data_IF_617624999234
#
_entry.id   IF_617624999234
#
_cell.length_a   1.000
_cell.length_b   1.000
_cell.length_c   1.000
_cell.angle_alpha   90.00
_cell.angle_beta   90.00
_cell.angle_gamma   90.00
#
_symmetry.space_group_name_H-M   'P 1'
#
loop_
_entity.id
_entity.type
_entity.pdbx_description
1 polymer ?
#
# COMPACT_ATOMS: atom_id res chain seq x y z
N UNK A 1 27.94 24.07 6.47
CA UNK A 1 27.73 22.87 7.84
C UNK A 1 27.54 21.42 7.08
N UNK A 2 28.64 20.34 7.37
CA UNK A 2 28.23 18.95 6.74
C UNK A 2 26.50 18.73 6.61
N UNK A 3 25.77 18.51 5.91
CA UNK A 3 24.68 17.69 5.82
C UNK A 3 25.14 16.82 6.84
N UNK A 4 24.05 16.39 8.46
CA UNK A 4 24.50 15.22 8.88
C UNK A 4 23.75 13.96 8.00
N UNK A 5 24.45 12.99 7.90
CA UNK A 5 24.05 11.71 6.78
C UNK A 5 23.40 10.94 7.74
N UNK A 6 21.71 10.66 6.78
CA UNK A 6 20.89 10.58 7.65
C UNK A 6 20.78 8.89 8.00
N UNK A 7 20.64 8.40 8.87
CA UNK A 7 20.63 6.54 9.16
C UNK A 7 19.44 5.92 8.79
N UNK A 8 19.31 5.15 8.13
CA UNK A 8 17.44 4.89 7.83
C UNK A 8 18.03 3.37 7.86
N UNK A 9 16.94 2.93 8.51
CA UNK A 9 16.48 1.27 8.43
C UNK A 9 15.67 1.09 7.58
N UNK A 10 15.48 -0.02 6.50
CA UNK A 10 14.54 -1.09 5.88
C UNK A 10 14.36 -2.15 6.43
N UNK A 11 13.18 -2.30 6.97
CA UNK A 11 12.47 -3.77 7.43
C UNK A 11 12.20 -4.42 6.30
N UNK A 12 12.46 -5.49 5.34
CA UNK A 12 11.89 -6.59 4.20
C UNK A 12 12.50 -6.03 3.27
N UNK A 13 12.70 -6.74 2.42
CA UNK A 13 13.87 -7.54 1.15
C UNK A 13 12.99 -7.45 0.13
N UNK A 14 11.71 -7.40 0.02
CA UNK A 14 10.66 -7.19 -1.04
C UNK A 14 10.82 -6.22 -2.22
N UNK A 15 10.20 -6.21 -3.38
CA UNK A 15 10.72 -4.98 -4.37
C UNK A 15 10.57 -3.66 -3.59
N UNK A 16 9.08 -3.75 -3.19
CA UNK A 16 8.99 -2.33 -3.10
C UNK A 16 10.04 -1.63 -1.51
N UNK A 17 10.42 -2.44 -0.98
CA UNK A 17 11.64 -2.29 0.45
C UNK A 17 12.85 -2.01 -0.03
N UNK A 18 13.00 -2.82 -1.75
CA UNK A 18 14.15 -3.00 -2.09
C UNK A 18 14.45 -1.47 -2.87
N UNK A 19 13.27 -1.05 -3.63
CA UNK A 19 13.43 0.27 -4.18
C UNK A 19 13.62 1.50 -3.04
N UNK A 20 12.79 1.47 -2.07
CA UNK A 20 12.91 2.64 -0.88
C UNK A 20 14.40 2.61 -0.65
N UNK A 21 15.22 1.20 -0.28
CA UNK A 21 16.22 1.43 0.79
C UNK A 21 17.34 1.90 -0.57
N UNK A 22 17.21 2.23 -2.04
CA UNK A 22 17.85 2.69 -3.39
C UNK A 22 17.95 3.98 -3.55
N UNK A 23 16.81 4.29 -3.11
CA UNK A 23 16.14 5.72 -3.02
C UNK A 23 17.09 6.83 -2.09
N UNK A 24 16.66 6.24 -0.80
CA UNK A 24 17.25 6.88 0.40
C UNK A 24 18.87 6.79 0.15
N UNK A 25 19.27 5.89 -0.48
CA UNK A 25 20.87 5.62 -0.63
C UNK A 25 21.64 6.77 -1.94
N UNK A 26 20.39 6.77 -2.76
CA UNK A 26 20.49 7.49 -3.48
C UNK A 26 20.84 9.08 -3.34
N UNK A 27 19.97 9.10 -2.61
CA UNK A 27 20.02 10.80 -1.44
C UNK A 27 20.93 10.71 -0.45
N UNK A 28 21.80 10.44 -0.82
CA UNK A 28 23.12 9.78 0.64
C UNK A 28 22.59 9.67 1.76
N UNK A 29 21.62 9.14 2.15
CA UNK A 29 21.70 8.37 3.15
C UNK A 29 22.44 6.52 3.68
N UNK A 30 22.87 6.50 4.89
CA UNK A 30 23.35 5.39 5.16
C UNK A 30 22.40 4.34 5.66
N UNK A 31 22.38 3.47 4.67
CA UNK A 31 21.15 2.57 4.22
C UNK A 31 21.67 1.55 5.09
N UNK A 32 20.61 0.91 5.81
CA UNK A 32 20.65 -1.20 6.04
C UNK A 32 19.17 -1.66 6.38
N UNK A 33 19.49 -2.66 5.34
CA UNK A 33 18.32 -3.51 4.75
C UNK A 33 18.17 -4.62 5.66
N UNK A 34 17.29 -5.21 6.20
CA UNK A 34 16.73 -6.48 7.37
C UNK A 34 16.12 -7.27 5.79
N UNK A 35 16.68 -8.06 5.68
CA UNK A 35 15.94 -9.30 5.51
C UNK A 35 16.17 -10.88 6.07
N UNK A 36 15.23 -11.43 5.98
CA UNK A 36 15.51 -13.41 6.42
C UNK A 36 16.26 -14.25 5.60
N UNK A 37 16.46 -14.43 4.66
CA UNK A 37 17.08 -15.04 3.75
C UNK A 37 18.53 -14.44 3.48
N UNK A 38 19.51 -15.55 4.40
CA UNK A 38 20.95 -15.25 4.20
C UNK A 38 21.65 -15.32 3.03
N UNK A 39 21.22 -15.99 1.93
CA UNK A 39 21.36 -16.11 0.81
C UNK A 39 21.12 -14.33 -0.21
N UNK A 40 20.49 -14.07 -0.46
CA UNK A 40 19.63 -13.26 -0.52
C UNK A 40 20.62 -12.27 -0.24
N UNK A 41 20.67 -11.22 1.21
CA UNK A 41 21.13 -10.95 2.14
C UNK A 41 23.08 -11.04 1.24
N UNK A 42 23.68 -11.97 1.07
CA UNK A 42 24.73 -12.60 0.87
C UNK A 42 24.83 -11.73 -0.92
N UNK A 43 24.10 -12.35 -1.76
CA UNK A 43 23.53 -11.30 -3.40
C UNK A 43 23.66 -10.10 -3.51
N UNK A 44 23.18 -9.32 -2.48
CA UNK A 44 22.84 -7.58 -2.42
C UNK A 44 24.15 -7.56 -2.01
N UNK A 45 25.02 -7.94 -0.81
CA UNK A 45 25.87 -6.90 -0.63
C UNK A 45 27.02 -7.54 -1.75
N UNK A 46 27.25 -8.02 -2.52
CA UNK A 46 28.30 -8.72 -3.37
C UNK A 46 27.50 -8.21 -4.85
N UNK A 47 26.87 -8.47 -5.27
CA UNK A 47 26.32 -8.18 -6.37
C UNK A 47 25.76 -7.00 -6.61
N UNK A 48 25.11 -5.84 -5.64
CA UNK A 48 23.75 -4.65 -5.66
C UNK A 48 22.62 -4.95 -6.96
N UNK A 49 22.76 -6.60 -6.21
CA UNK A 49 21.12 -6.95 -7.06
C UNK A 49 20.18 -7.66 -6.08
N UNK A 50 19.02 -8.14 -6.10
CA UNK A 50 17.82 -8.45 -5.64
C UNK A 50 17.45 -9.34 -6.69
N UNK A 51 17.86 -10.39 -6.71
CA UNK A 51 17.83 -11.51 -7.34
C UNK A 51 16.48 -12.13 -7.64
N UNK A 52 15.79 -12.32 -6.63
CA UNK A 52 14.66 -12.79 -6.61
C UNK A 52 13.08 -11.77 -6.67
N UNK A 53 13.67 -10.56 -6.33
CA UNK A 53 12.59 -9.43 -6.23
C UNK A 53 12.56 -8.32 -6.99
N UNK A 54 13.70 -8.24 -7.53
CA UNK A 54 14.11 -6.60 -8.18
C UNK A 54 15.24 -7.52 -9.42
N UNK A 55 14.98 -8.47 -10.45
CA UNK A 55 16.34 -8.88 -10.53
C UNK A 55 17.15 -8.46 -11.40
N UNK A 56 16.04 -6.98 -12.48
CA UNK A 56 16.55 -6.65 -13.29
C UNK A 56 17.31 -5.30 -13.40
N UNK A 57 17.22 -5.13 -11.88
CA UNK A 57 17.57 -3.85 -11.59
C UNK A 57 18.82 -3.62 -10.96
N UNK A 58 19.78 -3.03 -10.37
CA UNK A 58 21.07 -2.30 -9.60
C UNK A 58 20.50 -1.47 -8.14
N UNK A 59 20.55 -2.08 -7.45
CA UNK A 59 20.51 -1.63 -6.16
C UNK A 59 21.65 -0.58 -5.91
N UNK A 60 21.64 0.57 -5.33
CA UNK A 60 22.96 1.37 -4.93
C UNK A 60 23.84 0.58 -3.82
N UNK A 61 25.17 0.45 -3.97
CA UNK A 61 26.06 0.62 -3.80
C UNK A 61 26.10 0.53 -2.31
N UNK A 62 25.52 1.48 -1.59
CA UNK A 62 25.79 2.38 0.15
C UNK A 62 24.27 1.46 0.37
N UNK A 63 23.87 0.83 0.13
CA UNK A 63 22.91 0.04 0.56
C UNK A 63 23.42 -1.37 1.24
N UNK A 64 23.71 -1.49 2.82
CA UNK A 64 23.71 -3.14 3.37
C UNK A 64 22.92 -3.93 3.74
N UNK A 65 22.44 -5.09 3.21
CA UNK A 65 21.70 -6.05 3.91
C UNK A 65 22.37 -6.75 5.13
N UNK A 66 21.39 -7.24 5.98
CA UNK A 66 21.78 -7.76 7.19
C UNK A 66 20.33 -8.31 7.29
N UNK A 67 20.95 -9.67 8.41
CA UNK A 67 19.68 -10.49 8.99
C UNK A 67 19.48 -10.11 10.36
N UNK A 68 20.52 -9.34 11.15
CA UNK A 68 20.17 -9.04 12.80
C UNK A 68 20.00 -7.96 12.75
N UNK A 69 18.58 -7.64 13.13
CA UNK A 69 17.62 -6.67 13.27
C UNK A 69 17.84 -5.36 14.18
N UNK A 70 18.80 -6.27 15.34
CA UNK A 70 19.96 -5.33 16.35
C UNK A 70 20.76 -4.13 15.53
N UNK A 71 21.48 -5.15 14.32
CA UNK A 71 22.49 -4.00 13.53
C UNK A 71 21.71 -3.09 12.83
N UNK A 72 20.51 -3.25 12.27
CA UNK A 72 19.90 -2.78 10.94
C UNK A 72 19.20 -1.42 11.70
N UNK A 73 19.03 -1.49 13.09
CA UNK A 73 18.03 -0.79 13.96
C UNK A 73 18.71 0.16 14.76
N UNK A 74 20.14 -0.25 14.93
CA UNK A 74 20.84 0.59 16.07
C UNK A 74 21.48 1.97 15.60
N UNK A 75 20.58 2.84 15.83
CA UNK A 75 20.95 4.57 15.59
C UNK A 75 20.59 4.73 14.21
N UNK A 76 19.62 4.01 13.68
CA UNK A 76 18.56 4.34 12.56
C UNK A 76 17.89 5.48 12.99
N UNK A 77 17.62 6.88 12.11
CA UNK A 77 16.49 7.54 12.77
C UNK A 77 14.82 7.26 12.06
N UNK A 78 15.26 6.66 10.80
CA UNK A 78 13.75 6.84 10.02
C UNK A 78 14.10 5.16 9.53
N UNK A 79 12.79 4.44 10.16
CA UNK A 79 12.36 3.00 10.31
C UNK A 79 11.58 3.04 8.96
N UNK A 80 11.91 2.55 7.96
CA UNK A 80 10.73 1.88 6.84
C UNK A 80 10.58 0.50 6.97
N UNK A 81 8.97 -0.09 6.92
CA UNK A 81 8.63 -1.31 7.33
C UNK A 81 7.78 -1.48 5.87
N UNK A 82 8.44 -2.68 5.35
CA UNK A 82 7.85 -2.99 3.77
C UNK A 82 7.62 -4.52 4.06
N UNK A 83 6.75 -4.70 4.89
CA UNK A 83 6.65 -6.54 5.01
C UNK A 83 5.33 -6.70 4.49
N UNK A 84 4.93 -7.76 4.09
CA UNK A 84 3.95 -8.68 4.50
C UNK A 84 2.28 -8.28 5.51
N UNK A 85 1.54 -8.08 5.62
CA UNK A 85 0.52 -7.58 6.71
C UNK A 85 0.64 -8.76 7.72
N UNK A 86 0.54 -9.95 6.84
CA UNK A 86 0.54 -11.33 8.26
C UNK A 86 2.00 -11.26 8.92
N UNK A 87 2.97 -10.57 8.60
CA UNK A 87 4.00 -10.96 9.76
C UNK A 87 4.41 -9.79 9.94
N UNK A 88 3.71 -8.67 9.88
CA UNK A 88 3.69 -7.27 10.45
C UNK A 88 3.65 -7.20 11.90
N UNK A 89 3.26 -7.47 13.05
CA UNK A 89 2.96 -7.65 14.15
C UNK A 89 4.24 -8.53 14.80
N UNK A 90 4.97 -9.36 14.35
CA UNK A 90 5.12 -10.24 14.47
C UNK A 90 7.07 -10.31 14.33
N UNK A 91 6.70 -9.12 13.21
CA UNK A 91 8.56 -8.72 13.14
C UNK A 91 8.96 -7.60 13.63
N UNK A 92 7.35 -6.38 14.27
CA UNK A 92 7.53 -5.22 15.29
C UNK A 92 7.58 -5.60 16.48
N UNK A 93 7.26 -6.74 17.14
CA UNK A 93 7.71 -7.26 18.31
C UNK A 93 9.37 -7.93 18.15
N UNK A 94 9.22 -8.20 17.41
CA UNK A 94 10.90 -8.77 17.17
C UNK A 94 11.72 -7.27 17.60
N UNK A 95 11.25 -6.31 16.80
CA UNK A 95 12.61 -5.42 16.44
C UNK A 95 12.33 -4.55 17.49
N UNK A 96 10.90 -4.35 18.54
CA UNK A 96 10.94 -3.88 19.69
C UNK A 96 12.30 -3.08 20.62
N UNK A 97 12.56 -4.88 21.24
CA UNK A 97 13.75 -4.30 21.84
C UNK A 97 15.24 -3.45 21.72
N UNK A 98 14.96 -3.36 20.07
CA UNK A 98 16.02 -2.26 19.47
C UNK A 98 15.41 -0.87 18.94
N UNK A 99 14.38 -0.77 18.92
CA UNK A 99 13.65 0.68 18.73
C UNK A 99 13.83 1.42 19.84
N UNK A 100 13.58 2.71 19.27
CA UNK A 100 13.23 4.10 20.37
C UNK A 100 12.67 4.66 19.92
N UNK A 101 12.03 5.91 21.42
CA UNK A 101 10.70 7.02 21.08
C UNK A 101 10.99 7.49 20.11
N UNK A 102 12.33 7.99 19.68
CA UNK A 102 12.70 9.10 18.64
C UNK A 102 12.74 8.74 17.53
N UNK A 103 12.94 7.58 17.20
CA UNK A 103 12.91 6.90 15.48
C UNK A 103 11.35 7.62 15.09
N UNK A 104 11.36 7.85 13.32
CA UNK A 104 10.44 7.92 13.13
C UNK A 104 9.80 6.59 12.47
N UNK A 105 9.07 6.04 12.69
CA UNK A 105 8.44 4.77 12.19
C UNK A 105 7.74 4.80 11.01
N UNK A 106 7.87 4.31 9.77
CA UNK A 106 6.76 4.08 8.77
C UNK A 106 6.22 3.32 8.22
N UNK A 107 5.05 2.47 8.25
CA UNK A 107 4.63 1.52 7.33
C UNK A 107 4.21 1.79 5.87
N UNK A 108 4.50 0.94 5.13
CA UNK A 108 4.80 0.89 3.79
C UNK A 108 3.47 0.10 3.27
N UNK A 109 3.35 -0.94 4.27
CA UNK A 109 2.53 -2.44 3.45
C UNK A 109 1.00 -1.69 3.72
N UNK A 110 0.54 -2.40 2.41
CA UNK A 110 -0.85 -2.25 2.16
C UNK A 110 -2.08 -3.21 2.73
N UNK A 111 -2.16 -3.71 3.64
CA UNK A 111 -2.85 -4.88 4.42
C UNK A 111 -3.56 -4.69 5.55
N UNK A 112 -4.03 -5.20 5.96
CA UNK A 112 -4.86 -5.13 6.90
C UNK A 112 -4.65 -6.16 7.98
N UNK A 113 -4.58 -5.87 9.34
CA UNK A 113 -4.55 -6.90 10.01
C UNK A 113 -5.73 -8.07 10.81
N UNK A 114 -6.10 -9.28 9.95
CA UNK A 114 -6.56 -10.40 10.25
C UNK A 114 -8.11 -10.30 11.72
N UNK A 115 -6.85 -10.09 13.22
CA UNK A 115 -7.68 -9.97 14.66
C UNK A 115 -7.69 -8.66 14.68
N UNK A 116 -8.57 -8.27 14.82
CA UNK A 116 -9.23 -6.89 15.38
C UNK A 116 -9.75 -5.54 13.99
N UNK A 117 -9.07 -6.27 12.72
CA UNK A 117 -9.32 -5.20 11.63
C UNK A 117 -8.59 -3.60 12.00
N UNK A 118 -7.08 -3.82 12.21
CA UNK A 118 -6.10 -3.06 12.07
C UNK A 118 -5.26 -2.54 10.89
N UNK A 119 -5.20 -1.91 10.89
CA UNK A 119 -3.82 -0.76 10.05
C UNK A 119 -2.92 -1.06 10.59
N UNK A 120 -1.98 -0.97 9.68
CA UNK A 120 -0.70 -1.48 10.37
C UNK A 120 0.06 -0.34 11.54
N UNK A 121 -0.17 0.86 10.37
CA UNK A 121 0.10 2.09 11.63
C UNK A 121 -0.42 1.93 13.06
N UNK A 122 -1.47 0.87 13.43
CA UNK A 122 -2.53 1.13 14.43
C UNK A 122 -1.86 -0.11 15.21
N UNK A 123 -0.91 -1.30 14.27
CA UNK A 123 0.05 -2.16 14.80
C UNK A 123 0.85 -1.31 15.76
N UNK A 124 1.62 -0.35 15.15
CA UNK A 124 2.64 0.09 15.56
C UNK A 124 2.39 0.76 16.45
N UNK A 125 1.40 1.34 16.59
CA UNK A 125 1.03 1.79 17.97
C UNK A 125 0.51 1.58 19.36
N UNK A 126 0.49 0.70 18.95
CA UNK A 126 -0.07 -0.60 20.25
C UNK A 126 1.34 -1.43 20.20
N UNK A 127 1.94 -1.70 19.37
CA UNK A 127 3.41 -2.20 20.21
C UNK A 127 4.52 -1.66 20.41
N UNK A 128 4.31 -0.71 20.63
CA UNK A 128 5.33 0.66 20.40
C UNK A 128 5.20 1.97 21.56
N UNK A 129 3.74 2.04 21.14
CA UNK A 129 3.56 3.50 21.95
C UNK A 129 4.35 4.62 21.20
N UNK A 130 4.78 4.59 20.33
CA UNK A 130 5.57 5.92 19.95
C UNK A 130 5.02 7.16 19.20
N UNK A 131 5.59 8.25 19.37
CA UNK A 131 4.54 9.48 18.82
C UNK A 131 5.14 9.43 17.27
N UNK A 132 6.21 9.10 16.46
CA UNK A 132 6.47 9.32 15.47
C UNK A 132 6.23 8.76 14.55
N UNK A 133 4.72 7.86 13.99
CA UNK A 133 4.03 6.98 13.41
C UNK A 133 4.21 7.64 11.95
N UNK A 134 4.27 7.10 11.10
CA UNK A 134 3.79 7.45 9.51
C UNK A 134 3.03 6.57 8.38
N UNK A 135 2.83 6.50 7.14
CA UNK A 135 2.20 5.28 6.35
C UNK A 135 3.19 6.35 5.16
N UNK A 136 3.26 5.23 4.46
CA UNK A 136 3.38 5.54 2.66
C UNK A 136 2.56 4.73 1.84
N UNK A 137 1.76 5.94 0.95
CA UNK A 137 0.67 4.94 -0.02
C UNK A 137 0.80 6.01 -1.22
N UNK A 138 0.35 5.04 -2.48
CA UNK A 138 0.01 5.71 -3.60
C UNK A 138 0.35 5.17 -4.73
N UNK A 139 0.80 5.72 -6.16
CA UNK A 139 0.94 4.43 -7.27
C UNK A 139 2.38 4.72 -7.30
N UNK A 140 2.72 3.11 -6.81
CA UNK A 140 4.27 3.00 -6.34
C UNK A 140 4.49 1.36 -6.46
N UNK A 141 4.39 0.93 -8.08
CA UNK A 141 5.59 0.06 -8.73
C UNK A 141 6.57 0.47 -8.49
N UNK A 142 7.20 -0.87 -7.70
CA UNK A 142 8.26 -0.70 -7.46
C UNK A 142 9.95 -1.36 -8.61
N UNK A 143 9.12 -1.86 -9.73
CA UNK A 143 10.37 -1.99 -11.26
C UNK A 143 10.54 -0.30 -11.75
N UNK A 144 9.17 0.23 -11.87
CA UNK A 144 9.23 1.55 -12.30
C UNK A 144 10.19 2.58 -11.39
N UNK A 145 10.06 2.52 -10.38
CA UNK A 145 10.33 2.90 -9.26
C UNK A 145 12.67 3.03 -9.39
N UNK A 146 12.55 1.34 -9.71
CA UNK A 146 14.20 0.82 -9.58
C UNK A 146 14.76 1.56 -10.86
N UNK A 147 13.61 1.33 -12.18
CA UNK A 147 13.59 1.43 -13.40
C UNK A 147 14.29 3.85 -13.20
N UNK A 148 13.92 4.03 -11.93
CA UNK A 148 13.68 5.64 -12.23
C UNK A 148 12.58 6.68 -12.90
N UNK A 149 11.51 6.14 -13.08
CA UNK A 149 10.46 6.44 -13.87
C UNK A 149 9.94 7.43 -12.88
N UNK A 150 9.32 8.83 -13.63
CA UNK A 150 8.79 9.47 -12.49
C UNK A 150 7.48 9.37 -11.56
N UNK A 151 7.88 9.09 -10.31
CA UNK A 151 6.82 8.16 -9.59
C UNK A 151 6.55 9.40 -8.21
N UNK A 152 5.22 9.46 -7.74
CA UNK A 152 5.07 10.18 -6.65
C UNK A 152 4.39 9.19 -5.28
N UNK A 153 4.41 9.34 -4.05
CA UNK A 153 3.90 8.91 -3.10
C UNK A 153 3.38 9.90 -2.21
N UNK A 154 2.94 9.61 -1.39
CA UNK A 154 2.14 10.46 -0.35
C UNK A 154 2.98 9.91 1.10
N UNK A 155 3.21 10.51 2.16
CA UNK A 155 3.95 10.01 3.24
C UNK A 155 2.33 10.84 4.10
N UNK A 156 1.72 10.24 5.08
CA UNK A 156 0.63 10.56 5.53
C UNK A 156 0.86 10.36 7.31
N UNK A 157 1.03 11.81 8.13
CA UNK A 157 1.13 11.49 9.51
C UNK A 157 0.28 12.51 9.90
N UNK A 158 -0.29 12.45 11.26
CA UNK A 158 -0.74 13.66 12.18
C UNK A 158 0.79 14.35 12.61
N UNK A 159 2.18 13.92 12.48
CA UNK A 159 3.26 14.66 13.25
C UNK A 159 3.79 15.16 12.06
N UNK A 160 4.31 16.53 11.52
CA UNK A 160 4.54 17.01 11.19
C UNK A 160 6.12 17.02 10.82
N UNK A 161 7.06 16.64 11.86
CA UNK A 161 8.51 16.02 11.63
C UNK A 161 8.60 14.56 10.83
N UNK A 162 7.56 13.84 11.09
CA UNK A 162 7.52 12.37 10.47
C UNK A 162 7.73 12.66 8.95
N UNK A 163 6.42 13.85 8.50
CA UNK A 163 6.04 13.80 7.26
C UNK A 163 7.50 14.69 6.70
N UNK A 164 8.04 15.82 7.21
CA UNK A 164 8.91 16.65 6.79
C UNK A 164 10.35 15.85 6.53
N UNK A 165 10.57 15.06 7.46
CA UNK A 165 11.72 13.94 7.51
C UNK A 165 12.03 12.93 6.16
N UNK A 166 10.67 12.12 6.14
CA UNK A 166 10.51 11.48 5.45
C UNK A 166 10.46 11.97 3.60
N UNK A 167 9.98 13.39 3.63
CA UNK A 167 9.74 14.12 2.38
C UNK A 167 11.46 14.11 2.04
N UNK A 168 12.46 14.62 3.18
CA UNK A 168 13.82 14.77 3.01
C UNK A 168 14.42 14.02 2.41
N UNK A 169 14.40 12.67 3.20
CA UNK A 169 14.92 11.67 2.82
C UNK A 169 14.85 10.56 1.50
N UNK A 170 13.62 10.46 1.30
CA UNK A 170 13.27 10.04 -0.13
C UNK A 170 12.78 10.55 -1.55
N UNK A 171 12.84 12.07 -1.04
CA UNK A 171 12.70 13.18 -2.00
C UNK A 171 13.74 13.26 -3.28
N UNK A 172 13.51 12.89 -4.32
CA UNK A 172 14.18 13.21 -5.19
C UNK A 172 13.46 13.45 -6.62
N UNK A 173 15.07 14.13 -7.99
CA UNK A 173 14.38 14.06 -9.46
C UNK A 173 13.12 13.19 -9.97
N UNK A 174 13.34 12.10 -9.51
CA UNK A 174 12.28 10.88 -9.90
C UNK A 174 10.65 10.47 -8.79
N UNK A 175 11.20 10.38 -7.53
CA UNK A 175 10.28 10.35 -7.03
C UNK A 175 9.83 11.41 -5.83
N UNK A 176 8.99 11.99 -5.95
CA UNK A 176 8.22 12.68 -5.14
C UNK A 176 7.80 12.21 -4.44
N UNK A 177 7.62 13.20 -2.97
CA UNK A 177 6.94 12.87 -1.83
C UNK A 177 6.21 13.58 -1.42
N UNK A 178 4.36 13.59 -1.30
CA UNK A 178 3.45 14.56 -1.07
C UNK A 178 3.49 14.06 0.37
N UNK A 179 2.75 15.37 0.88
CA UNK A 179 2.54 15.20 2.58
C UNK A 179 0.66 15.35 2.95
N UNK A 180 0.43 14.32 3.80
CA UNK A 180 -1.02 13.96 4.05
C UNK A 180 -1.14 14.34 5.60
N UNK A 181 -1.91 14.67 6.60
CA UNK A 181 -2.11 14.81 7.47
C UNK A 181 -3.47 13.72 7.84
N UNK A 182 -3.78 12.82 6.78
CA UNK A 182 -4.97 12.13 7.00
C UNK A 182 -4.43 10.51 6.82
N UNK A 183 -3.51 10.32 7.81
CA UNK A 183 -2.76 8.72 7.61
C UNK A 183 -3.75 7.95 7.61
N UNK A 184 -5.07 7.96 8.24
CA UNK A 184 -5.84 6.90 8.34
C UNK A 184 -6.63 6.40 7.04
N UNK A 185 -6.69 7.45 6.51
CA UNK A 185 -7.55 7.57 4.88
C UNK A 185 -6.55 7.26 3.80
N UNK A 186 -5.36 8.00 3.96
CA UNK A 186 -4.31 6.95 3.02
C UNK A 186 -3.78 5.69 3.17
N UNK A 187 -3.99 5.50 4.43
CA UNK A 187 -3.53 3.73 4.43
C UNK A 187 -4.97 2.51 4.19
N UNK A 188 -6.10 3.33 4.96
CA UNK A 188 -7.17 2.31 4.00
C UNK A 188 -7.52 2.78 2.47
N UNK A 189 -7.01 3.56 1.93
CA UNK A 189 -6.93 4.06 0.21
C UNK A 189 -6.14 2.79 -0.29
N UNK A 190 -4.55 3.06 0.56
CA UNK A 190 -3.98 1.86 -0.29
C UNK A 190 -3.72 0.24 -0.07
N UNK A 191 -4.87 0.18 1.17
CA UNK A 191 -5.28 -1.68 1.59
C UNK A 191 -6.33 -1.81 0.81
N UNK A 192 -7.52 -0.73 0.59
CA UNK A 192 -8.70 -0.96 -0.23
C UNK A 192 -8.60 -1.15 -1.54
N UNK A 193 -7.76 -0.67 -2.22
CA UNK A 193 -7.69 -0.72 -3.52
C UNK A 193 -7.24 -1.75 -4.07
N UNK A 194 -6.74 -3.10 -3.54
CA UNK A 194 -6.33 -4.47 -3.63
C UNK A 194 -7.59 -5.08 -4.70
N UNK A 195 -8.44 -5.08 -3.49
CA UNK A 195 -9.93 -5.48 -3.56
C UNK A 195 -9.99 -5.86 -5.13
N UNK A 196 -10.01 -4.20 -5.47
CA UNK A 196 -10.83 -3.99 -6.57
C UNK A 196 -9.90 -4.13 -8.14
N UNK A 197 -8.51 -4.15 -7.53
CA UNK A 197 -7.83 -4.58 -8.64
C UNK A 197 -7.79 -5.97 -8.95
N UNK A 198 -8.10 -6.88 -8.14
CA UNK A 198 -8.93 -8.39 -8.36
C UNK A 198 -9.57 -8.15 -9.51
N UNK A 199 -11.31 -7.33 -9.40
CA UNK A 199 -12.34 -7.61 -9.68
C UNK A 199 -11.94 -6.92 -11.26
N UNK A 200 -10.79 -5.65 -11.44
CA UNK A 200 -10.74 -5.21 -12.60
C UNK A 200 -9.31 -6.53 -13.69
N UNK A 201 -8.84 -7.26 -12.81
CA UNK A 201 -7.88 -8.30 -13.49
C UNK A 201 -9.64 -9.55 -14.33
N UNK A 202 -10.55 -9.46 -13.23
CA UNK A 202 -11.23 -10.50 -13.99
C UNK A 202 -11.72 -10.02 -15.33
N UNK A 203 -12.36 -8.79 -14.98
CA UNK A 203 -13.10 -8.17 -15.74
C UNK A 203 -12.15 -8.25 -17.22
N UNK A 204 -10.85 -7.58 -17.11
CA UNK A 204 -10.27 -7.99 -18.18
C UNK A 204 -10.03 -9.06 -18.68
N UNK A 205 -9.92 -10.18 -17.89
CA UNK A 205 -9.69 -11.95 -18.21
C UNK A 205 -11.46 -12.31 -19.30
N UNK A 206 -11.97 -11.45 -18.83
CA UNK A 206 -13.68 -11.69 -19.44
C UNK A 206 -13.93 -10.68 -20.62
N UNK A 207 -12.69 -10.22 -21.35
CA UNK A 207 -13.20 -9.22 -22.20
C UNK A 207 -14.01 -8.23 -22.03
N UNK A 208 -13.94 -7.93 -20.75
CA UNK A 208 -14.81 -6.73 -20.34
C UNK A 208 -14.57 -5.02 -21.24
N UNK A 209 -15.28 -4.40 -21.91
CA UNK A 209 -14.73 -3.13 -22.54
C UNK A 209 -14.08 -1.93 -21.91
N UNK A 210 -13.23 -0.94 -22.31
CA UNK A 210 -13.29 0.28 -21.58
C UNK A 210 -14.49 1.04 -20.60
N UNK A 211 -15.76 0.93 -21.39
CA UNK A 211 -16.53 1.47 -20.89
C UNK A 211 -17.03 0.87 -19.58
N UNK A 212 -16.80 -0.33 -19.10
CA UNK A 212 -16.93 -1.26 -18.18
C UNK A 212 -15.48 -1.05 -16.44
N UNK A 213 -14.49 -0.92 -17.43
CA UNK A 213 -13.50 -1.04 -16.57
C UNK A 213 -13.43 0.50 -15.85
N UNK A 214 -13.76 1.51 -16.82
CA UNK A 214 -13.82 2.53 -16.46
C UNK A 214 -15.10 2.81 -14.99
N UNK A 215 -16.62 2.21 -15.56
CA UNK A 215 -17.35 1.87 -14.31
C UNK A 215 -16.62 1.36 -13.32
N UNK A 216 -15.92 0.60 -13.30
CA UNK A 216 -15.57 -0.57 -12.00
C UNK A 216 -14.74 -0.22 -11.23
N UNK A 217 -13.85 0.92 -11.75
CA UNK A 217 -12.87 1.83 -11.25
C UNK A 217 -13.55 3.27 -10.57
N UNK A 218 -14.50 3.96 -11.26
CA UNK A 218 -15.24 4.93 -10.76
C UNK A 218 -16.42 4.31 -9.47
N UNK A 219 -17.04 3.26 -9.56
CA UNK A 219 -18.01 2.83 -8.62
C UNK A 219 -16.65 2.04 -7.37
N UNK A 220 -15.77 1.58 -7.55
CA UNK A 220 -14.73 1.25 -6.20
C UNK A 220 -14.08 2.11 -5.42
N UNK A 221 -13.96 3.57 -6.43
CA UNK A 221 -13.25 4.43 -5.70
C UNK A 221 -14.61 4.83 -4.70
N UNK A 222 -15.90 5.01 -5.01
CA UNK A 222 -17.37 5.26 -4.29
C UNK A 222 -17.01 4.23 -3.19
N UNK A 223 -17.23 3.06 -3.44
CA UNK A 223 -16.94 2.46 -2.18
C UNK A 223 -15.96 2.15 -1.10
N UNK A 224 -14.85 2.62 -1.60
CA UNK A 224 -13.26 2.62 -0.77
C UNK A 224 -13.97 3.88 -0.07
N UNK A 225 -14.37 5.37 -1.03
CA UNK A 225 -14.76 6.96 0.05
C UNK A 225 -15.74 5.96 1.56
N UNK A 226 -16.34 5.79 0.35
CA UNK A 226 -17.96 5.20 1.56
C UNK A 226 -17.27 4.72 3.16
N UNK A 227 -16.52 3.54 2.68
CA UNK A 227 -16.36 2.81 4.05
C UNK A 227 -15.04 3.68 4.79
N UNK A 228 -14.29 4.40 4.07
CA UNK A 228 -13.18 4.92 4.68
C UNK A 228 -13.74 6.21 5.44
N UNK A 229 -14.74 6.44 5.31
CA UNK A 229 -15.20 8.18 5.94
C UNK A 229 -16.33 7.29 6.78
N UNK A 230 -17.11 6.12 6.78
CA UNK A 230 -17.37 5.74 7.52
C UNK A 230 -16.77 5.22 8.91
N UNK A 231 -15.05 5.11 8.73
CA UNK A 231 -13.97 5.45 9.81
C UNK A 231 -13.50 6.37 10.41
N UNK A 232 -13.54 7.34 9.83
CA UNK A 232 -12.99 8.75 10.17
C UNK A 232 -12.56 9.48 9.21
N UNK A 233 -12.17 8.78 8.05
CA UNK A 233 -11.31 9.58 7.00
C UNK A 233 -11.97 10.63 6.22
N UNK A 234 -11.09 11.09 5.80
CA UNK A 234 -11.32 12.73 5.07
C UNK A 234 -11.85 12.09 3.49
N UNK A 235 -13.15 12.37 2.91
CA UNK A 235 -12.81 11.96 1.27
C UNK A 235 -12.20 12.61 0.30
N UNK A 236 -11.91 13.70 0.65
CA UNK A 236 -10.78 14.44 -0.39
C UNK A 236 -9.84 13.49 -0.20
N UNK A 237 -8.96 13.23 0.77
CA UNK A 237 -8.05 11.87 0.65
C UNK A 237 -7.91 10.54 -0.64
N UNK A 238 -8.95 10.58 -1.29
CA UNK A 238 -9.57 9.06 -1.95
C UNK A 238 -9.80 9.94 -3.52
N UNK A 239 -9.39 11.37 -3.25
CA UNK A 239 -9.06 12.57 -4.67
C UNK A 239 -7.56 12.58 -5.07
N UNK A 240 -6.77 11.82 -4.08
CA UNK A 240 -5.41 12.07 -4.34
C UNK A 240 -4.66 10.74 -4.83
N UNK A 241 -3.55 11.07 -4.98
CA UNK A 241 -2.27 9.83 -5.05
C UNK A 241 -2.74 8.55 -4.51
N UNK A 242 -3.04 8.36 -3.11
CA UNK A 242 -3.05 7.64 -2.31
C UNK A 242 -4.55 6.92 -2.45
N UNK A 243 -5.27 7.46 -3.00
CA UNK A 243 -6.85 6.89 -3.74
C UNK A 243 -6.73 6.62 -5.00
N UNK A 244 -7.66 7.78 -5.79
CA UNK A 244 -7.86 7.72 -7.14
C UNK A 244 -6.37 6.99 -8.38
N UNK A 245 -5.21 7.70 -7.64
CA UNK A 245 -3.68 7.52 -8.10
C UNK A 245 -3.66 5.92 -8.22
N UNK A 246 -3.45 5.38 -6.83
CA UNK A 246 -2.76 3.98 -6.61
C UNK A 246 -4.14 3.26 -7.19
N UNK A 247 -5.78 3.53 -7.06
CA UNK A 247 -6.53 2.75 -7.71
C UNK A 247 -6.26 2.61 -8.98
N UNK A 248 -6.31 3.59 -9.87
CA UNK A 248 -5.68 3.20 -11.73
C UNK A 248 -4.46 2.90 -11.72
N UNK A 249 -3.63 3.08 -11.34
CA UNK A 249 -2.33 1.86 -11.60
C UNK A 249 -2.39 0.44 -10.97
N UNK A 250 -3.09 0.25 -10.34
CA UNK A 250 -3.32 -1.12 -9.97
C UNK A 250 -4.01 -1.74 -10.26
N UNK A 251 -5.07 -1.40 -10.86
CA UNK A 251 -6.23 -1.85 -11.97
C UNK A 251 -5.97 -1.98 -13.60
N UNK A 252 -5.03 -0.97 -13.73
CA UNK A 252 -5.01 -0.97 -15.26
C UNK A 252 -3.30 -2.28 -15.34
N UNK A 253 -2.02 -2.26 -14.49
CA UNK A 253 -1.38 -2.55 -14.31
C UNK A 253 -1.16 -4.30 -14.62
N UNK A 254 -0.69 -5.03 -15.15
CA UNK A 254 -0.29 -5.80 -15.21
C UNK A 254 1.05 -6.33 -14.56
N UNK A 255 1.55 -5.33 -13.88
CA UNK A 255 2.73 -5.65 -12.87
C UNK A 255 1.81 -5.44 -10.99
N UNK A 256 0.39 -5.26 -11.05
CA UNK A 256 -0.27 -4.95 -10.24
C UNK A 256 -0.01 -6.81 -9.99
N UNK A 257 -0.35 -7.46 -8.74
CA UNK A 257 -0.15 -9.10 -7.68
C UNK A 257 -1.74 -9.22 -7.77
N UNK A 258 -2.61 -8.16 -7.53
CA UNK A 258 -3.64 -8.18 -7.29
C UNK A 258 -4.46 -8.34 -8.59
N UNK A 259 -4.27 -7.44 -9.41
CA UNK A 259 -4.66 -7.28 -10.80
C UNK A 259 -4.07 -9.52 -11.69
N UNK A 260 -3.48 -9.65 -11.13
CA UNK A 260 -2.64 -10.96 -12.17
C UNK A 260 -3.63 -11.98 -11.42
N UNK A 261 -4.02 -12.16 -10.04
CA UNK A 261 -4.90 -13.08 -9.46
C UNK A 261 -6.00 -13.07 -10.18
N UNK A 262 -6.59 -11.99 -10.21
CA UNK A 262 -8.24 -11.65 -11.04
C UNK A 262 -8.23 -11.57 -12.40
N UNK A 263 -7.01 -11.81 -13.12
CA UNK A 263 -6.60 -12.48 -14.64
C UNK A 263 -7.16 -13.77 -14.28
N UNK A 264 -6.21 -14.20 -13.74
CA UNK A 264 -6.12 -15.54 -13.66
C UNK A 264 -7.36 -16.33 -13.37
N UNK A 265 -8.03 -15.51 -12.45
CA UNK A 265 -9.69 -16.38 -12.10
C UNK A 265 -10.53 -15.90 -12.75
N UNK A 266 -10.04 -15.01 -13.72
CA UNK A 266 -11.13 -14.89 -14.99
C UNK A 266 -11.20 -15.38 -16.38
N UNK A 267 -9.39 -16.26 -16.51
CA UNK A 267 -8.87 -17.03 -16.99
C UNK A 267 -9.95 -18.86 -16.56
N UNK A 268 -10.41 -18.67 -15.60
CA UNK A 268 -10.72 -20.26 -15.49
C UNK A 268 -10.19 -20.81 -14.32
N UNK A 269 -9.23 -20.23 -13.98
CA UNK A 269 -8.00 -21.10 -13.09
C UNK A 269 -8.73 -20.81 -11.29
N UNK A 270 -8.39 -21.90 -10.21
CA UNK A 270 -8.87 -21.66 -9.15
C UNK A 270 -8.78 -20.38 -8.18
N UNK A 271 -9.38 -20.08 -7.08
CA UNK A 271 -8.15 -19.07 -6.33
C UNK A 271 -6.82 -19.83 -5.44
N UNK A 272 -6.34 -20.84 -5.51
CA UNK A 272 -5.51 -21.58 -5.22
C UNK A 272 -4.75 -21.88 -6.30
N UNK A 273 -4.61 -21.99 -7.37
CA UNK A 273 -3.59 -22.08 -8.21
C UNK A 273 -3.58 -20.70 -8.71
N UNK A 274 -4.45 -19.78 -8.55
CA UNK A 274 -4.07 -18.41 -9.34
C UNK A 274 -2.73 -17.79 -8.20
N UNK A 275 -3.60 -18.15 -7.08
CA UNK A 275 -2.36 -17.67 -5.93
C UNK A 275 -0.71 -18.41 -5.98
N UNK A 276 -0.77 -19.42 -6.30
CA UNK A 276 0.47 -20.51 -6.36
C UNK A 276 1.34 -19.71 -7.27
N UNK A 277 0.38 -19.70 -8.86
CA UNK A 277 1.02 -19.14 -10.13
C UNK A 277 1.98 -18.10 -9.91
N UNK A 278 1.40 -17.07 -8.81
CA UNK A 278 1.59 -15.73 -8.68
C UNK A 278 3.25 -16.07 -7.88
N UNK A 279 3.29 -16.80 -6.94
CA UNK A 279 4.86 -17.24 -6.11
C UNK A 279 4.95 -15.62 -5.07
N UNK A 280 3.84 -15.05 -5.04
CA UNK A 280 3.96 -13.78 -4.15
C UNK A 280 2.73 -13.94 -3.42
N UNK A 281 3.02 -12.56 -2.29
CA UNK A 281 1.41 -12.36 -1.70
C UNK A 281 0.62 -11.62 -2.53
N UNK A 282 -0.45 -11.85 -2.56
CA UNK A 282 -1.69 -10.41 -2.91
C UNK A 282 -2.34 -10.78 -1.75
N UNK A 283 -2.07 -9.73 -1.55
CA UNK A 283 -2.88 -8.60 0.04
C UNK A 283 -4.85 -8.64 -0.06
N UNK A 284 -4.83 -8.27 -1.74
CA UNK A 284 -6.28 -8.24 -1.53
C UNK A 284 -7.40 -9.33 -1.16
N UNK A 285 -6.75 -10.42 -1.65
CA UNK A 285 -7.62 -11.71 -0.86
C UNK A 285 -7.95 -11.71 0.38
N UNK A 286 -7.34 -11.76 1.15
CA UNK A 286 -7.84 -11.26 2.55
C UNK A 286 -8.55 -10.53 2.92
N UNK A 287 -8.26 -9.42 2.66
CA UNK A 287 -9.06 -7.95 2.42
C UNK A 287 -10.29 -7.80 2.05
N UNK A 288 -10.43 -8.77 0.83
CA UNK A 288 -11.95 -8.45 0.76
C UNK A 288 -12.38 -8.93 1.96
N UNK A 289 -12.82 -9.94 2.48
CA UNK A 289 -13.24 -11.14 3.31
C UNK A 289 -13.10 -10.31 4.66
N UNK A 290 -11.87 -9.14 5.12
CA UNK A 290 -11.66 -8.21 6.54
C UNK A 290 -12.83 -7.30 6.21
N UNK A 291 -12.85 -6.58 4.39
CA UNK A 291 -13.52 -5.43 4.52
C UNK A 291 -15.20 -5.64 4.64
N UNK A 292 -15.51 -6.80 3.75
CA UNK A 292 -17.33 -7.31 4.00
C UNK A 292 -17.43 -8.00 5.29
N UNK A 293 -16.76 -8.24 6.11
CA UNK A 293 -17.04 -8.20 7.49
C UNK A 293 -17.65 -7.30 7.98
N UNK A 294 -16.28 -6.39 8.12
CA UNK A 294 -16.41 -4.83 8.78
C UNK A 294 -17.77 -4.01 8.24
N UNK A 295 -18.12 -4.13 6.89
CA UNK A 295 -19.06 -3.45 6.14
C UNK A 295 -20.54 -3.85 7.01
N UNK A 296 -20.01 -4.93 6.89
CA UNK A 296 -21.57 -5.95 7.11
C UNK A 296 -21.84 -4.65 9.16
N UNK A 297 -21.07 -5.09 9.87
CA UNK A 297 -21.00 -4.93 10.64
C UNK A 297 -21.87 -3.53 11.42
N UNK A 298 -20.89 -2.89 10.32
CA UNK A 298 -21.22 -0.55 10.27
C UNK A 298 -21.80 -0.92 9.22
N UNK A 299 -22.83 -1.14 8.78
CA UNK A 299 -24.12 -1.29 7.73
C UNK A 299 -23.46 -0.55 6.55
N UNK A 300 -22.23 -0.49 6.48
CA UNK A 300 -21.65 0.03 4.96
C UNK A 300 -22.14 -0.41 3.45
N UNK A 301 -22.81 -0.12 2.53
CA UNK A 301 -23.00 -0.29 1.31
C UNK A 301 -22.12 -0.60 0.30
N UNK A 302 -21.10 -2.09 0.03
CA UNK A 302 -20.07 -2.25 -0.23
C UNK A 302 -20.10 -3.73 -1.70
N UNK A 303 -20.95 -3.14 -2.67
CA UNK A 303 -21.71 -3.97 -3.42
C UNK A 303 -20.52 -4.50 -4.67
N UNK A 304 -19.76 -4.10 -4.62
CA UNK A 304 -18.44 -4.53 -5.81
C UNK A 304 -17.69 -5.27 -4.80
N UNK A 305 -17.22 -4.65 -3.73
CA UNK A 305 -16.38 -5.94 -2.83
C UNK A 305 -17.04 -7.27 -2.18
N UNK A 306 -18.42 -6.94 -1.89
CA UNK A 306 -19.25 -8.19 -1.71
C UNK A 306 -19.73 -9.26 -2.99
N UNK A 307 -19.99 -8.28 -4.39
CA UNK A 307 -19.83 -9.20 -5.29
C UNK A 307 -18.49 -10.06 -5.63
N UNK A 308 -17.61 -9.46 -5.44
CA UNK A 308 -16.25 -10.46 -5.26
C UNK A 308 -15.77 -10.99 -4.03
N UNK A 309 -16.64 -10.72 -3.28
CA UNK A 309 -16.48 -11.70 -1.88
C UNK A 309 -16.32 -13.24 -2.22
N UNK A 310 -18.10 -13.15 -2.91
CA UNK A 310 -18.80 -14.30 -3.43
C UNK A 310 -18.16 -15.23 -4.87
N UNK A 311 -17.68 -14.53 -5.52
CA UNK A 311 -16.77 -14.61 -6.32
C UNK A 311 -15.64 -15.78 -5.98
N UNK A 312 -15.09 -15.17 -4.98
CA UNK A 312 -13.89 -15.90 -4.43
C UNK A 312 -13.84 -17.12 -3.77
N UNK A 313 -15.11 -16.94 -2.84
CA UNK A 313 -14.91 -18.10 -1.80
C UNK A 313 -16.55 -18.52 -1.62
N UNK A 314 -17.76 -18.23 -2.57
CA UNK A 314 -18.93 -19.05 -2.68
C UNK A 314 -19.07 -19.67 -3.75
N UNK A 315 -17.97 -19.63 -4.44
CA UNK A 315 -18.11 -20.00 -6.03
C UNK A 315 -19.20 -19.50 -7.22
N UNK A 316 -19.56 -18.41 -7.26
CA UNK A 316 -20.45 -17.40 -7.78
C UNK A 316 -19.27 -17.47 -9.18
N UNK A 317 -20.14 -17.69 -10.49
CA UNK A 317 -19.34 -17.00 -11.51
C UNK A 317 -19.56 -15.99 -12.04
N UNK A 318 -18.07 -15.17 -12.22
CA UNK A 318 -17.95 -13.90 -11.89
C UNK A 318 -18.68 -13.06 -13.24
N UNK A 319 -19.18 -13.71 -13.78
CA UNK A 319 -19.71 -13.21 -15.67
C UNK A 319 -21.11 -13.10 -14.77
N UNK A 320 -22.07 -14.08 -13.88
CA UNK A 320 -23.46 -14.00 -13.46
C UNK A 320 -23.17 -12.55 -12.39
N UNK A 321 -22.34 -12.67 -11.85
CA UNK A 321 -21.97 -11.01 -10.58
C UNK A 321 -22.04 -10.12 -11.23
N UNK A 322 -21.15 -9.60 -12.12
CA UNK A 322 -21.01 -8.66 -13.23
C UNK A 322 -22.59 -8.14 -13.21
N UNK A 323 -23.83 -9.22 -14.15
CA UNK A 323 -25.44 -9.35 -14.45
C UNK A 323 -25.94 -8.65 -13.13
N UNK A 324 -25.47 -9.36 -11.67
CA UNK A 324 -26.05 -9.13 -10.88
C UNK A 324 -26.25 -8.05 -10.22
N UNK A 325 -24.89 -7.26 -10.43
CA UNK A 325 -24.47 -5.45 -10.20
C UNK A 325 -24.70 -4.62 -11.33
N UNK A 326 -25.50 -5.29 -12.69
CA UNK A 326 -25.97 -4.25 -12.93
C UNK A 326 -27.04 -4.09 -12.67
N UNK A 327 -27.68 -5.51 -12.84
CA UNK A 327 -29.39 -4.78 -12.61
C UNK A 327 -29.41 -4.56 -10.95
N UNK A 328 -28.69 -4.07 -10.04
CA UNK A 328 -29.00 -3.58 -8.54
C UNK A 328 -29.79 -2.48 -8.63
N UNK A 329 -30.10 -1.59 -7.67
CA UNK A 329 -30.76 -0.44 -7.35
C UNK A 329 -29.66 0.85 -8.21
N UNK A 330 -30.58 1.39 -8.62
CA UNK A 330 -30.02 2.66 -8.96
C UNK A 330 -29.49 3.38 -7.58
N UNK A 331 -28.34 4.27 -8.08
CA UNK A 331 -27.64 4.86 -6.64
C UNK A 331 -27.50 6.38 -7.31
N UNK A 332 -27.22 7.46 -6.93
CA UNK A 332 -26.82 8.55 -7.05
C UNK A 332 -25.46 8.13 -7.53
N UNK A 333 -24.42 8.73 -8.55
CA UNK A 333 -22.91 8.75 -8.81
C UNK A 333 -21.86 9.50 -7.77
N UNK A 334 -22.45 10.73 -7.48
CA UNK A 334 -21.73 11.28 -6.40
C UNK A 334 -22.48 11.35 -5.17
N UNK A 335 -21.73 10.68 -3.92
CA UNK A 335 -22.16 10.19 -2.71
C UNK A 335 -21.67 11.57 -1.96
N UNK A 336 -20.91 12.10 -2.35
CA UNK A 336 -20.26 13.57 -1.10
C UNK A 336 -19.96 14.59 -2.21
N UNK A 337 -20.94 15.27 -1.20
CA UNK A 337 -20.84 17.01 -1.87
C UNK A 337 -20.55 17.59 -0.19
N UNK A 338 -19.19 18.58 -1.04
CA UNK A 338 -18.73 19.47 0.26
C UNK A 338 -19.77 20.51 0.17
N UNK A 339 -20.13 21.20 1.48
CA UNK A 339 -20.65 22.60 1.37
C UNK A 339 -20.49 23.36 1.27
N UNK A 340 -20.55 24.53 -0.13
CA UNK A 340 -19.67 25.45 -0.37
C UNK A 340 -19.06 26.40 0.50
N UNK A 341 -19.44 26.58 2.00
CA UNK A 341 -18.56 27.06 3.32
C UNK A 341 -17.80 26.23 3.43
N UNK A 342 -17.61 24.89 3.76
CA UNK A 342 -15.96 24.20 3.86
C UNK A 342 -15.48 24.14 3.05
N UNK A 343 -15.64 24.41 1.23
CA UNK A 343 -14.40 24.84 0.23
C UNK A 343 -14.04 25.89 0.71
N UNK A 344 -14.65 27.32 1.12
CA UNK A 344 -14.28 28.70 1.43
C UNK A 344 -13.34 28.68 2.59
N UNK A 345 -13.44 27.36 3.63
CA UNK A 345 -12.60 27.81 4.73
C UNK A 345 -11.55 26.84 4.32
N UNK A 346 -11.24 25.95 3.95
CA UNK A 346 -10.18 25.01 3.39
C UNK A 346 -9.67 26.17 2.97
N UNK A 347 -9.83 27.18 1.63
CA UNK A 347 -8.99 28.00 0.78
C UNK A 347 -8.77 29.05 2.00
N UNK A 348 -9.14 29.66 2.83
CA UNK A 348 -8.17 30.66 3.91
C UNK A 348 -7.75 29.53 5.10
N UNK A 349 -7.43 28.53 5.41
CA UNK A 349 -6.55 27.85 5.81
C UNK A 349 -4.83 27.51 5.41
N UNK A 350 -4.89 28.04 3.89
CA UNK A 350 -4.11 27.39 3.27
C UNK A 350 -3.64 29.07 2.41
N UNK A 351 -3.98 30.01 2.70
CA UNK A 351 -3.57 31.06 2.30
C UNK A 351 -2.49 31.95 3.71
#
# INVERSE_FOLDING_TARGET
MAEQQSNVAVLGGGSFGTALASIAADNGANVRQWLRDEALVAQINREHRNGRYLPDYAINPAVTALTDLKSVLTGAELVLIAIPSKAFRSVVQAAKPWLSPEQILVSTTKGIEQDGFLLMSQVLEQETGFPHIGVIAGPNLASEIADKQLTATVIASADALTRTRVQQVLGCRYFRVYASNDRHGVELGGALKNIYAIAAGMAAALGMGENTRSMLMTRALAEMSRFAVAQGANPMTFLGLAGVGDLIVTCSSNLSRNYRVGHALGTGLSLEEAVAALGQVAEGVNTVKLVCAKAREMGVYMPLAEGLNRVLFDGVPAQEMASTLMMGEQSSDVEFILPREAVQQAHREQA
#
